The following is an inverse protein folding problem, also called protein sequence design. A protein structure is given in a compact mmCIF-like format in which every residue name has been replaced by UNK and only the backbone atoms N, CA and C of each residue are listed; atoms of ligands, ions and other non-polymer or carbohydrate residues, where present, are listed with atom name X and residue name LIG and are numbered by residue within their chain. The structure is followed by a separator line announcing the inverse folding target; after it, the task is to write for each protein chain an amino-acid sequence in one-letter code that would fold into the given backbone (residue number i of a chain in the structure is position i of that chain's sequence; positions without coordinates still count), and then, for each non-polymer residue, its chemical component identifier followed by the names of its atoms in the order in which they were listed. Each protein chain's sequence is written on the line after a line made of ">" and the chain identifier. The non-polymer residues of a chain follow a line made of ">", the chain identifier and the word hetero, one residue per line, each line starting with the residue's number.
data_IF_966582038721
#
_entry.id   IF_966582038721
#
_cell.length_a   1.000
_cell.length_b   1.000
_cell.length_c   1.000
_cell.angle_alpha   90.00
_cell.angle_beta   90.00
_cell.angle_gamma   90.00
#
_symmetry.space_group_name_H-M   'P 1'
#
loop_
_entity.id
_entity.type
_entity.pdbx_description
1 polymer ?
#
# COMPACT_ATOMS: atom_id res chain seq x y z
N UNK A 1 -15.23 12.61 15.14
CA UNK A 1 -15.51 11.41 15.04
C UNK A 1 -14.30 10.70 14.85
N UNK A 2 -14.47 9.70 15.42
CA UNK A 2 -12.99 8.55 15.09
C UNK A 2 -13.46 7.82 14.19
N UNK A 3 -13.02 8.37 12.82
CA UNK A 3 -12.99 7.16 11.97
C UNK A 3 -12.89 5.86 11.61
N UNK A 4 -13.24 4.81 12.57
CA UNK A 4 -12.19 4.18 12.64
C UNK A 4 -12.32 3.48 11.26
N UNK A 5 -10.77 3.07 10.84
CA UNK A 5 -10.59 2.59 9.66
C UNK A 5 -10.84 1.07 10.06
N UNK A 6 -11.28 0.34 8.98
CA UNK A 6 -11.54 -0.89 8.87
C UNK A 6 -10.77 -1.34 7.97
N UNK A 7 -9.97 -2.31 8.26
CA UNK A 7 -9.16 -3.53 7.68
C UNK A 7 -9.57 -4.48 7.14
N UNK A 8 -9.40 -4.88 5.45
CA UNK A 8 -10.15 -6.18 5.24
C UNK A 8 -9.57 -7.55 5.55
N UNK A 9 -10.54 -8.14 5.70
CA UNK A 9 -9.68 -9.52 5.96
C UNK A 9 -8.58 -10.22 5.45
N UNK A 10 -9.26 -10.28 4.27
CA UNK A 10 -7.43 -10.15 2.75
C UNK A 10 -6.14 -9.57 3.58
N UNK A 11 -6.52 -8.46 3.61
CA UNK A 11 -5.49 -7.28 4.12
C UNK A 11 -4.88 -8.07 5.08
N UNK A 12 -5.43 -8.65 6.17
CA UNK A 12 -4.69 -8.91 7.10
C UNK A 12 -4.35 -10.18 7.33
N UNK A 13 -4.54 -11.20 6.59
CA UNK A 13 -4.33 -12.50 6.10
C UNK A 13 -2.83 -12.23 5.33
N UNK A 14 -2.74 -11.69 4.41
CA UNK A 14 -1.81 -11.41 3.33
C UNK A 14 -0.91 -11.11 4.20
N UNK A 15 -0.82 -9.61 5.27
CA UNK A 15 0.30 -9.13 5.87
C UNK A 15 0.58 -10.41 6.61
N UNK A 16 -0.28 -11.37 7.61
CA UNK A 16 0.13 -12.50 8.59
C UNK A 16 1.46 -13.42 7.38
N UNK A 17 1.03 -13.51 6.44
CA UNK A 17 1.54 -14.38 5.58
C UNK A 17 2.79 -13.95 5.19
N UNK A 18 3.04 -12.75 5.21
CA UNK A 18 4.43 -11.82 5.41
C UNK A 18 4.39 -10.71 4.13
N UNK A 19 3.11 -10.68 3.65
CA UNK A 19 3.21 -9.66 2.00
C UNK A 19 3.43 -8.16 2.25
N UNK A 20 4.07 -7.66 1.94
CA UNK A 20 4.19 -5.81 2.33
C UNK A 20 3.05 -5.06 2.04
N UNK A 21 2.40 -4.45 3.38
CA UNK A 21 1.21 -3.80 3.06
C UNK A 21 0.95 -3.07 2.28
N UNK A 22 1.47 -2.74 1.78
CA UNK A 22 1.07 -1.76 0.30
C UNK A 22 0.64 -2.69 -1.13
N UNK A 23 1.30 -3.75 -0.76
CA UNK A 23 0.96 -4.98 -2.10
C UNK A 23 -0.49 -5.48 -1.55
N UNK A 24 -0.40 -5.72 0.03
CA UNK A 24 -2.09 -6.34 0.17
C UNK A 24 -3.35 -5.45 0.64
N UNK A 25 -3.59 -3.84 0.78
CA UNK A 25 -4.46 -3.25 0.63
C UNK A 25 -4.14 -2.76 -1.10
N UNK A 26 -3.08 -3.07 -2.32
CA UNK A 26 -3.46 -2.64 -3.63
C UNK A 26 -4.73 -3.80 -4.33
N UNK A 27 -3.55 -5.32 -3.67
CA UNK A 27 -4.82 -6.20 -4.50
C UNK A 27 -6.05 -6.31 -3.55
N UNK A 28 -6.10 -5.78 -2.32
CA UNK A 28 -7.72 -6.14 -1.78
C UNK A 28 -8.53 -4.90 -2.84
N UNK A 29 -7.92 -3.81 -2.85
CA UNK A 29 -8.66 -2.52 -3.86
C UNK A 29 -9.21 -3.38 -5.29
N UNK A 30 -8.49 -4.14 -5.73
CA UNK A 30 -8.63 -4.68 -6.93
C UNK A 30 -7.65 -3.86 -8.22
N UNK A 31 -6.99 -3.05 -7.50
CA UNK A 31 -5.85 -2.13 -8.42
C UNK A 31 -4.87 -2.60 -9.07
N UNK A 32 -4.33 -2.43 -10.58
CA UNK A 32 -3.16 -2.89 -10.83
C UNK A 32 -2.27 -2.22 -10.28
N UNK A 33 -0.77 -2.60 -10.21
CA UNK A 33 0.36 -2.10 -10.08
C UNK A 33 0.66 -0.81 -10.89
N UNK A 34 0.50 -0.72 -12.05
CA UNK A 34 0.33 0.14 -13.67
C UNK A 34 -0.66 1.44 -12.86
N UNK A 35 -1.42 1.08 -12.83
CA UNK A 35 -2.21 2.28 -12.08
C UNK A 35 -2.18 3.31 -11.18
N UNK A 36 -1.57 2.41 -10.05
CA UNK A 36 -1.32 2.69 -8.60
C UNK A 36 -0.16 3.62 -8.85
N UNK A 37 1.05 2.91 -9.64
CA UNK A 37 2.66 3.85 -10.12
C UNK A 37 1.90 5.38 -10.78
N UNK A 38 1.32 5.16 -11.82
CA UNK A 38 0.52 5.78 -13.25
C UNK A 38 0.60 6.86 -12.07
N UNK A 39 -0.96 6.93 -10.69
CA UNK A 39 -1.17 7.86 -10.01
C UNK A 39 -0.69 8.62 -9.10
N UNK A 40 0.30 7.55 -8.43
CA UNK A 40 1.31 8.24 -7.44
C UNK A 40 2.35 8.86 -8.11
N UNK A 41 2.37 9.13 -9.36
CA UNK A 41 3.48 9.71 -10.02
C UNK A 41 5.11 8.46 -9.65
N UNK A 42 5.00 7.71 -9.48
CA UNK A 42 6.30 6.84 -9.23
C UNK A 42 6.00 5.86 -10.54
N UNK A 43 7.53 5.15 -11.00
CA UNK A 43 7.47 4.09 -11.85
C UNK A 43 6.70 2.45 -11.40
N UNK A 44 6.50 1.92 -12.07
CA UNK A 44 6.38 0.62 -11.76
C UNK A 44 7.28 -0.27 -10.99
N UNK A 45 8.47 0.09 -11.54
CA UNK A 45 9.38 -1.05 -10.78
C UNK A 45 9.60 -0.24 -9.20
N UNK A 46 9.46 1.15 -9.45
CA UNK A 46 9.90 1.88 -7.84
C UNK A 46 8.68 0.66 -6.98
N UNK A 47 7.35 0.58 -7.41
CA UNK A 47 6.24 0.43 -6.55
C UNK A 47 6.62 -0.76 -6.48
N UNK A 48 7.05 -1.45 -7.49
CA UNK A 48 7.46 -3.57 -7.32
C UNK A 48 8.64 -3.65 -6.40
N UNK A 49 9.18 -2.58 -6.34
CA UNK A 49 10.62 -3.14 -5.36
C UNK A 49 9.95 -2.45 -3.65
N UNK A 50 9.19 -1.74 -3.75
CA UNK A 50 8.12 -1.21 -2.71
C UNK A 50 7.20 -2.57 -2.03
N UNK A 51 6.66 -3.12 -3.04
CA UNK A 51 5.78 -4.79 -2.96
C UNK A 51 6.46 -6.12 -2.59
N UNK A 52 8.17 -5.90 -3.01
CA UNK A 52 9.01 -6.92 -2.22
C UNK A 52 9.48 -6.54 -1.36
N UNK A 53 9.31 -4.94 -0.03
CA UNK A 53 10.06 -4.77 0.81
C UNK A 53 10.98 -3.68 0.76
N UNK A 54 11.09 -3.32 -0.22
CA UNK A 54 12.13 -1.81 0.10
C UNK A 54 11.14 -0.84 0.25
N UNK A 55 12.22 -0.18 1.64
CA UNK A 55 11.55 0.84 2.24
C UNK A 55 11.15 2.00 1.39
N UNK A 56 9.87 2.57 1.54
CA UNK A 56 9.04 3.59 0.46
C UNK A 56 9.80 5.05 1.46
N UNK A 57 10.36 6.15 0.74
CA UNK A 57 10.40 7.62 1.26
C UNK A 57 9.37 7.55 1.70
N UNK A 58 9.47 9.08 2.79
CA UNK A 58 8.09 9.64 3.67
C UNK A 58 6.83 10.45 2.35
N UNK A 59 7.96 10.88 1.26
CA UNK A 59 6.68 11.24 0.16
C UNK A 59 6.23 10.32 -0.70
N UNK A 60 6.57 9.39 -0.89
CA UNK A 60 6.12 8.03 -1.52
C UNK A 60 4.80 6.91 -0.72
N UNK A 61 5.06 7.57 0.92
CA UNK A 61 4.10 6.99 1.52
C UNK A 61 2.94 7.38 1.36
N UNK A 62 2.87 9.17 1.87
CA UNK A 62 2.19 9.88 1.41
C UNK A 62 1.25 10.12 0.45
N UNK A 63 2.12 9.80 -0.60
CA UNK A 63 0.66 9.71 -2.08
C UNK A 63 0.48 8.33 -2.08
N UNK A 64 1.19 7.30 -1.90
CA UNK A 64 0.51 5.36 -1.72
C UNK A 64 -0.41 5.66 -0.64
N UNK A 65 -0.46 6.32 0.20
CA UNK A 65 -1.68 6.49 1.17
C UNK A 65 -2.67 7.16 0.78
N UNK A 66 -2.35 8.13 -0.16
CA UNK A 66 -3.54 9.36 -0.67
C UNK A 66 -4.11 7.86 -1.76
N UNK A 67 -3.11 7.58 -2.92
CA UNK A 67 -3.94 6.68 -4.12
C UNK A 67 -4.60 5.54 -3.57
N UNK A 68 -4.45 4.89 -2.54
CA UNK A 68 -4.90 3.68 -2.03
C UNK A 68 -6.11 4.08 -1.18
N UNK A 69 -6.34 5.21 -0.69
CA UNK A 69 -7.23 5.41 0.50
C UNK A 69 -6.55 4.95 1.92
N UNK A 70 -5.44 4.75 2.46
CA UNK A 70 -5.04 4.14 3.83
C UNK A 70 -4.31 4.47 4.35
N UNK A 71 -4.77 4.71 5.67
CA UNK A 71 -3.85 5.85 6.46
C UNK A 71 -2.42 5.18 6.40
N UNK A 72 -1.15 6.29 6.11
CA UNK A 72 0.19 6.11 5.88
C UNK A 72 0.38 5.03 7.36
N UNK A 73 -0.04 5.06 8.91
CA UNK A 73 0.45 4.19 9.33
C UNK A 73 0.15 2.59 9.65
N UNK A 74 -0.45 2.30 8.24
CA UNK A 74 -0.55 0.78 8.13
C UNK A 74 -0.14 0.31 6.88
N UNK A 75 0.76 1.14 5.76
CA UNK A 75 1.12 1.00 4.98
C UNK A 75 2.69 1.01 5.31
N UNK A 76 3.35 0.67 6.47
CA UNK A 76 4.48 0.74 7.16
C UNK A 76 4.08 -0.60 8.05
N UNK A 77 5.46 -1.25 6.92
CA UNK A 77 5.71 -2.83 7.62
C UNK A 77 6.80 -2.53 9.07
N UNK A 78 6.31 -3.15 10.26
CA UNK A 78 7.11 -2.67 11.32
C UNK A 78 8.39 -4.03 11.67
#
# INVERSE_FOLDING_TARGET
>A
MSDTFEIPDPVVEAIGEGAPAVKAFRQSSGLSQHDVAADAGMTEERLAAIEQGSQPQNLELAVLSDVLDVPVGLLVDK
#
